data_IF_497859393500
#
_entry.id   IF_497859393500
#
_cell.length_a   1.000
_cell.length_b   1.000
_cell.length_c   1.000
_cell.angle_alpha   90.00
_cell.angle_beta   90.00
_cell.angle_gamma   90.00
#
_symmetry.space_group_name_H-M   'P 1'
#
loop_
_entity.id
_entity.type
_entity.pdbx_description
1 polymer ?
#
# COMPACT_ATOMS: atom_id res chain seq x y z
N UNK A 1 57.75 -51.70 34.83
CA UNK A 1 57.61 -51.57 33.53
C UNK A 1 56.77 -50.86 32.22
N UNK A 2 57.41 -49.93 31.86
CA UNK A 2 56.01 -48.92 31.04
C UNK A 2 55.83 -49.79 29.89
N UNK A 3 54.74 -48.93 28.94
CA UNK A 3 53.91 -49.88 28.28
C UNK A 3 54.01 -49.85 27.06
N UNK A 4 53.35 -50.33 25.73
CA UNK A 4 52.94 -50.04 24.59
C UNK A 4 51.98 -50.83 23.65
N UNK A 5 50.83 -50.57 23.35
CA UNK A 5 50.02 -51.10 22.29
C UNK A 5 48.56 -51.01 21.82
N UNK A 6 47.99 -50.13 22.77
CA UNK A 6 46.53 -49.72 22.06
C UNK A 6 46.29 -48.59 20.53
N UNK A 7 45.90 -49.76 19.45
CA UNK A 7 45.63 -49.27 18.65
C UNK A 7 44.49 -47.85 18.45
N UNK A 8 44.63 -46.80 18.18
CA UNK A 8 43.56 -46.04 18.12
C UNK A 8 42.99 -46.04 16.21
N UNK A 9 41.55 -46.26 16.75
CA UNK A 9 40.76 -46.18 15.62
C UNK A 9 40.26 -44.94 14.74
N UNK A 10 40.50 -44.58 14.01
CA UNK A 10 40.66 -42.99 13.23
C UNK A 10 38.54 -43.15 12.84
N UNK A 11 37.35 -43.20 13.23
CA UNK A 11 36.25 -42.38 13.18
C UNK A 11 35.93 -41.60 14.45
N UNK A 12 36.57 -40.32 14.36
CA UNK A 12 35.89 -39.56 14.63
C UNK A 12 36.47 -37.95 14.15
N UNK A 13 35.41 -38.06 12.69
CA UNK A 13 35.87 -36.34 11.87
C UNK A 13 34.29 -35.98 12.43
N UNK A 14 34.53 -34.40 12.80
CA UNK A 14 34.00 -33.49 13.31
C UNK A 14 32.80 -33.41 12.81
N UNK A 15 31.11 -33.48 13.41
CA UNK A 15 30.16 -32.59 12.52
C UNK A 15 30.02 -30.90 12.49
N UNK A 16 30.36 -31.00 11.16
CA UNK A 16 30.40 -29.36 10.58
C UNK A 16 28.69 -28.99 10.72
N UNK A 17 28.76 -28.46 11.71
CA UNK A 17 27.41 -27.66 11.91
C UNK A 17 27.30 -26.71 10.49
N UNK A 18 26.70 -26.64 9.84
CA UNK A 18 26.55 -25.97 8.33
C UNK A 18 26.03 -24.32 9.62
N UNK A 19 26.04 -23.37 9.56
CA UNK A 19 25.65 -22.23 9.90
C UNK A 19 24.06 -22.48 9.06
N UNK A 20 23.41 -22.15 9.78
CA UNK A 20 21.89 -21.58 9.57
C UNK A 20 21.91 -20.18 8.76
N UNK A 21 20.92 -20.55 7.73
CA UNK A 21 21.44 -19.41 6.37
C UNK A 21 20.31 -17.83 7.38
N UNK A 22 21.24 -16.41 7.02
CA UNK A 22 20.90 -15.42 8.04
C UNK A 22 19.62 -15.14 7.85
N UNK A 23 18.77 -14.92 8.83
CA UNK A 23 17.22 -14.68 9.74
C UNK A 23 16.91 -13.55 8.18
N UNK A 24 15.78 -14.13 7.92
CA UNK A 24 14.85 -13.68 6.92
C UNK A 24 13.97 -12.28 7.36
N UNK A 25 14.89 -11.67 7.91
CA UNK A 25 14.41 -10.17 8.76
C UNK A 25 14.91 -9.55 8.28
N UNK A 26 14.38 -8.71 7.18
CA UNK A 26 15.01 -7.32 6.77
C UNK A 26 14.98 -7.08 4.90
N UNK A 27 14.07 -7.61 4.04
CA UNK A 27 14.68 -7.12 2.99
C UNK A 27 13.17 -6.81 2.31
N UNK A 28 13.06 -5.29 2.86
CA UNK A 28 11.72 -4.56 2.39
C UNK A 28 12.15 -3.86 0.94
N UNK A 29 12.00 -4.67 0.00
CA UNK A 29 11.93 -4.06 -1.64
C UNK A 29 11.62 -2.79 -1.85
N UNK A 30 12.91 -2.38 -1.56
CA UNK A 30 13.09 -0.51 -2.03
C UNK A 30 12.57 -1.15 -4.17
N UNK A 31 11.83 -1.37 -4.46
CA UNK A 31 11.29 -0.52 -5.75
C UNK A 31 10.80 0.76 -5.57
N UNK A 32 12.02 2.14 -5.66
CA UNK A 32 11.74 3.32 -5.67
C UNK A 32 10.19 3.60 -7.09
N UNK A 33 9.07 3.70 -6.51
CA UNK A 33 7.81 3.81 -7.21
C UNK A 33 7.74 5.68 -6.76
N UNK A 34 8.94 6.12 -7.11
CA UNK A 34 9.07 7.83 -7.01
C UNK A 34 8.30 7.98 -8.67
N UNK A 35 8.33 7.48 -9.56
CA UNK A 35 7.69 7.68 -11.49
C UNK A 35 5.70 7.99 -10.94
N UNK A 36 5.50 7.20 -9.91
CA UNK A 36 3.98 7.01 -9.91
C UNK A 36 3.44 7.90 -9.31
N UNK A 37 4.06 8.47 -8.26
CA UNK A 37 3.84 9.68 -7.08
C UNK A 37 3.92 10.61 -7.70
N UNK A 38 4.36 11.20 -8.82
CA UNK A 38 4.41 12.83 -9.58
C UNK A 38 3.12 13.00 -9.99
N UNK A 39 2.71 14.25 -9.30
CA UNK A 39 1.27 15.03 -9.14
C UNK A 39 1.56 15.25 -11.06
N UNK A 40 2.45 15.76 -11.39
CA UNK A 40 2.32 16.68 -12.66
C UNK A 40 2.13 15.46 -14.05
N UNK A 41 2.00 14.49 -13.75
CA UNK A 41 1.71 13.57 -15.31
C UNK A 41 0.17 13.25 -15.29
N UNK A 42 -0.66 14.19 -14.70
CA UNK A 42 -1.96 13.86 -14.22
C UNK A 42 -2.82 14.90 -14.69
N UNK A 43 -3.57 15.19 -15.36
CA UNK A 43 -4.51 16.23 -14.93
C UNK A 43 -5.53 15.84 -13.81
N UNK A 44 -6.16 16.76 -13.18
CA UNK A 44 -6.52 16.56 -11.67
C UNK A 44 -7.75 15.01 -12.00
N UNK A 45 -8.49 15.31 -12.94
CA UNK A 45 -9.57 14.21 -13.59
C UNK A 45 -8.93 12.89 -14.56
N UNK A 46 -7.78 13.07 -14.29
CA UNK A 46 -7.22 11.84 -15.20
C UNK A 46 -6.57 11.22 -13.58
N UNK A 47 -6.03 11.75 -12.54
CA UNK A 47 -6.06 11.34 -11.22
C UNK A 47 -6.70 10.53 -10.86
N UNK A 48 -8.19 11.18 -10.60
CA UNK A 48 -9.25 10.59 -10.14
C UNK A 48 -9.91 8.98 -10.75
N UNK A 49 -9.48 9.24 -12.20
CA UNK A 49 -10.12 7.62 -12.96
C UNK A 49 -9.57 6.53 -12.96
N UNK A 50 -7.82 7.48 -13.02
CA UNK A 50 -6.81 6.45 -12.68
C UNK A 50 -7.02 5.21 -10.93
N UNK A 51 -7.62 6.51 -9.92
CA UNK A 51 -7.52 5.93 -8.97
C UNK A 51 -8.83 4.96 -9.20
N UNK A 52 -10.05 5.17 -9.45
CA UNK A 52 -10.93 4.47 -9.52
C UNK A 52 -10.86 3.53 -10.64
N UNK A 53 -9.90 3.52 -11.36
CA UNK A 53 -9.57 2.11 -11.81
C UNK A 53 -9.08 1.03 -11.37
N UNK A 54 -7.45 1.67 -10.51
CA UNK A 54 -7.39 0.99 -9.70
C UNK A 54 -7.96 0.60 -8.18
N UNK A 55 -9.19 0.98 -7.55
CA UNK A 55 -10.01 0.61 -6.73
C UNK A 55 -10.95 -0.83 -7.45
N UNK A 56 -11.65 -0.40 -8.71
CA UNK A 56 -12.22 -1.82 -9.54
C UNK A 56 -11.27 -2.83 -9.95
N UNK A 57 -9.61 -2.82 -10.25
CA UNK A 57 -8.74 -3.99 -9.95
C UNK A 57 -8.85 -4.75 -8.70
N UNK A 58 -9.04 -3.91 -7.76
CA UNK A 58 -9.20 -4.50 -6.42
C UNK A 58 -10.22 -4.94 -5.92
N UNK A 59 -11.57 -4.90 -7.52
CA UNK A 59 -12.62 -5.53 -6.85
C UNK A 59 -13.82 -4.86 -6.32
N UNK A 60 -13.75 -3.30 -6.24
CA UNK A 60 -15.01 -2.57 -6.02
C UNK A 60 -15.55 -2.37 -7.40
N UNK A 61 -16.97 -2.32 -7.38
CA UNK A 61 -17.84 -1.59 -8.33
C UNK A 61 -18.08 -0.52 -8.32
N UNK A 62 -17.58 0.71 -9.21
CA UNK A 62 -17.70 2.09 -8.75
C UNK A 62 -17.91 2.83 -9.70
N UNK A 63 -18.66 3.73 -10.36
CA UNK A 63 -19.43 4.95 -10.77
C UNK A 63 -18.54 5.90 -10.99
N UNK A 64 -17.35 6.86 -11.36
CA UNK A 64 -17.13 8.10 -11.41
C UNK A 64 -18.85 8.94 -11.69
N UNK A 65 -18.75 10.21 -10.94
CA UNK A 65 -19.85 11.26 -10.30
C UNK A 65 -19.19 12.33 -10.30
N UNK A 66 -18.28 12.49 -11.55
CA UNK A 66 -17.43 13.66 -11.09
C UNK A 66 -17.68 14.88 -11.85
N UNK A 67 -18.18 16.43 -11.45
CA UNK A 67 -18.60 17.19 -11.87
C UNK A 67 -18.45 18.55 -11.00
N UNK A 68 -18.75 19.58 -11.12
CA UNK A 68 -18.77 21.18 -10.34
C UNK A 68 -20.08 20.72 -9.80
N UNK A 69 -19.56 20.71 -8.87
CA UNK A 69 -20.79 21.10 -7.30
C UNK A 69 -21.29 19.52 -6.93
N UNK A 70 -20.13 18.74 -7.28
CA UNK A 70 -20.79 17.08 -6.24
C UNK A 70 -20.00 16.66 -4.87
N UNK A 71 -20.01 17.99 -4.17
CA UNK A 71 -19.43 17.85 -2.47
C UNK A 71 -17.96 16.88 -2.42
N UNK A 72 -17.69 17.32 -3.40
CA UNK A 72 -16.11 16.44 -4.08
C UNK A 72 -16.26 15.04 -3.27
N UNK A 73 -17.26 14.51 -4.22
CA UNK A 73 -16.99 12.73 -4.30
C UNK A 73 -17.40 12.76 -5.52
N UNK A 74 -15.75 11.83 -5.89
CA UNK A 74 -15.48 11.47 -7.21
C UNK A 74 -15.75 10.17 -8.00
N UNK A 75 -16.32 9.50 -6.89
CA UNK A 75 -16.74 7.51 -7.16
C UNK A 75 -18.09 7.78 -6.20
N UNK A 76 -18.97 6.46 -6.54
CA UNK A 76 -19.89 5.80 -5.54
C UNK A 76 -19.95 4.70 -6.19
N UNK A 77 -20.29 3.56 -5.79
CA UNK A 77 -20.27 2.45 -5.66
C UNK A 77 -20.56 1.12 -4.62
N UNK A 78 -20.45 0.11 -4.67
CA UNK A 78 -20.38 -0.89 -3.77
C UNK A 78 -18.85 -1.84 -3.69
N UNK A 79 -18.65 -2.28 -2.55
CA UNK A 79 -18.07 -3.27 -2.65
C UNK A 79 -18.41 -4.26 -1.98
N UNK A 80 -18.50 -5.47 -3.19
CA UNK A 80 -18.87 -7.17 -2.57
C UNK A 80 -17.92 -7.63 -1.22
N UNK A 81 -19.27 -7.97 -0.57
CA UNK A 81 -18.58 -8.59 0.72
C UNK A 81 -18.67 -10.37 0.54
N UNK A 82 -19.91 -10.44 -0.22
CA UNK A 82 -19.81 -12.29 -0.25
C UNK A 82 -20.71 -12.29 -1.63
N UNK A 83 -20.74 -13.32 -2.09
CA UNK A 83 -22.07 -13.68 -3.27
C UNK A 83 -23.40 -12.60 -3.03
N UNK A 84 -24.12 -12.76 -2.13
CA UNK A 84 -25.26 -11.69 -2.15
C UNK A 84 -24.92 -10.93 -1.02
N UNK A 85 -24.12 -10.39 -0.58
CA UNK A 85 -24.06 -8.93 0.01
C UNK A 85 -22.72 -8.25 -0.38
N UNK A 86 -22.71 -6.78 -0.10
CA UNK A 86 -22.33 -6.05 -0.79
C UNK A 86 -22.50 -4.18 -0.11
N UNK A 87 -21.58 -3.60 0.51
CA UNK A 87 -21.52 -2.37 1.15
C UNK A 87 -21.68 -1.15 0.17
N UNK A 88 -22.26 -0.01 0.38
CA UNK A 88 -22.33 0.44 -0.24
C UNK A 88 -20.99 1.62 -0.31
N UNK A 89 -20.09 2.28 -1.08
CA UNK A 89 -18.77 2.88 -1.01
C UNK A 89 -18.74 4.48 -1.45
N UNK A 90 -18.40 5.30 -0.88
CA UNK A 90 -18.10 6.54 -1.49
C UNK A 90 -16.69 6.86 -1.78
N UNK A 91 -16.40 7.28 -2.68
CA UNK A 91 -14.80 7.72 -2.80
C UNK A 91 -14.15 9.28 -3.18
N UNK A 92 -13.83 9.80 -2.41
CA UNK A 92 -12.86 10.64 -2.41
C UNK A 92 -11.56 10.88 -2.65
N UNK A 93 -10.64 11.48 -4.07
CA UNK A 93 -9.34 11.41 -4.77
C UNK A 93 -9.08 13.23 -4.19
N UNK A 94 -7.63 13.21 -3.62
CA UNK A 94 -7.49 14.56 -3.33
C UNK A 94 -5.67 14.18 -3.76
N UNK A 95 -5.46 15.38 -5.13
CA UNK A 95 -4.38 15.45 -5.90
C UNK A 95 -3.26 16.14 -4.94
N UNK A 96 -3.09 16.21 -3.83
CA UNK A 96 -2.07 16.56 -3.19
C UNK A 96 -0.52 16.72 -3.48
N UNK A 97 0.00 17.98 -3.03
CA UNK A 97 1.76 17.31 -3.37
C UNK A 97 2.26 16.34 -2.28
N UNK A 98 2.79 15.21 -2.58
CA UNK A 98 3.54 14.38 -1.38
C UNK A 98 4.38 15.57 -0.51
N UNK A 99 4.80 16.23 -0.73
CA UNK A 99 6.09 16.99 -0.09
C UNK A 99 4.93 18.00 0.67
N UNK A 100 3.36 18.39 0.58
CA UNK A 100 3.10 19.21 0.93
C UNK A 100 2.71 19.38 2.06
N UNK A 101 1.23 20.05 2.93
CA UNK A 101 0.85 20.33 4.03
C UNK A 101 0.34 18.70 4.42
N UNK A 102 0.08 17.86 5.31
CA UNK A 102 -0.17 16.75 5.69
C UNK A 102 -1.99 16.88 5.77
N UNK A 103 -2.80 15.85 5.24
CA UNK A 103 -4.26 16.02 5.53
C UNK A 103 -4.27 15.66 6.84
N UNK A 104 -5.32 17.24 7.45
CA UNK A 104 -5.93 17.16 8.63
C UNK A 104 -7.19 16.38 8.82
N UNK A 105 -7.53 16.49 9.96
CA UNK A 105 -8.91 16.21 10.69
C UNK A 105 -10.24 16.21 10.09
N UNK A 106 -9.63 17.94 9.90
CA UNK A 106 -10.83 18.98 9.20
C UNK A 106 -11.29 18.29 7.63
N UNK A 107 -10.24 17.87 6.94
CA UNK A 107 -10.81 17.56 5.35
C UNK A 107 -11.26 15.89 5.68
N UNK A 108 -10.93 15.21 6.72
CA UNK A 108 -11.77 13.66 6.78
C UNK A 108 -12.89 13.80 7.41
N UNK A 109 -13.29 14.66 8.20
CA UNK A 109 -14.16 14.78 8.69
C UNK A 109 -15.85 15.35 8.13
N UNK A 110 -15.22 16.41 7.06
CA UNK A 110 -15.87 16.68 5.91
C UNK A 110 -16.44 16.03 4.75
N UNK A 111 -15.76 15.30 4.78
CA UNK A 111 -15.70 14.11 3.08
C UNK A 111 -16.47 12.93 3.75
N UNK A 112 -16.67 12.59 5.23
CA UNK A 112 -17.21 11.87 6.25
C UNK A 112 -18.22 12.17 6.15
N UNK A 113 -18.80 13.22 6.29
CA UNK A 113 -20.29 13.69 6.31
C UNK A 113 -20.59 13.50 5.22
N UNK A 114 -20.04 14.24 3.77
CA UNK A 114 -20.47 13.61 2.38
C UNK A 114 -20.63 12.77 2.13
N UNK A 115 -20.21 11.68 2.55
CA UNK A 115 -20.19 10.29 2.45
C UNK A 115 -21.36 9.85 2.84
N UNK A 116 -21.54 10.39 4.03
CA UNK A 116 -22.99 10.06 4.60
C UNK A 116 -24.33 10.70 3.89
N UNK A 117 -24.28 11.68 4.03
CA UNK A 117 -25.49 12.32 2.74
C UNK A 117 -25.42 11.61 1.81
N UNK A 118 -24.41 11.06 0.67
CA UNK A 118 -25.15 10.37 0.15
C UNK A 118 -24.82 8.70 -0.28
N UNK A 119 -25.30 8.23 1.55
CA UNK A 119 -25.81 6.85 2.10
C UNK A 119 -25.09 5.84 2.48
N UNK A 120 -23.28 6.12 1.94
CA UNK A 120 -22.75 5.40 1.69
C UNK A 120 -22.33 4.98 3.38
N UNK A 121 -22.13 3.45 3.11
CA UNK A 121 -21.51 2.97 4.67
C UNK A 121 -20.19 2.91 4.95
N UNK A 122 -19.05 3.09 3.82
CA UNK A 122 -18.15 2.89 4.32
C UNK A 122 -17.82 3.96 2.94
N UNK A 123 -16.31 4.78 3.14
CA UNK A 123 -15.82 5.17 2.89
C UNK A 123 -14.35 5.43 1.95
N UNK A 124 -13.89 6.17 1.40
CA UNK A 124 -12.00 5.82 0.78
C UNK A 124 -12.02 7.31 0.72
N UNK A 125 -10.91 8.13 1.06
CA UNK A 125 -9.99 8.80 0.91
C UNK A 125 -8.77 8.47 0.43
N UNK A 126 -8.47 8.54 -0.74
CA UNK A 126 -7.22 8.92 -1.31
C UNK A 126 -6.59 9.70 -2.19
N UNK A 127 -5.04 10.07 -1.47
CA UNK A 127 -3.83 10.83 -1.68
C UNK A 127 -2.86 10.37 -2.13
N UNK A 128 -1.99 11.40 -2.87
CA UNK A 128 -0.65 11.74 -2.99
C UNK A 128 0.27 11.89 -1.31
N UNK A 129 -0.23 12.51 -0.92
CA UNK A 129 -0.07 13.36 0.18
C UNK A 129 0.35 12.33 2.19
N UNK A 130 -0.14 12.92 2.70
CA UNK A 130 0.40 11.73 4.14
C UNK A 130 -0.65 12.10 5.00
N UNK A 131 -1.43 11.74 5.66
CA UNK A 131 -2.93 12.10 7.07
C UNK A 131 -1.73 11.91 8.40
N UNK A 132 -2.36 13.35 8.66
CA UNK A 132 -2.35 13.24 10.57
C UNK A 132 -2.73 12.29 11.40
N UNK A 133 -1.90 12.21 12.26
CA UNK A 133 -2.71 11.55 13.35
C UNK A 133 -3.95 11.82 13.76
N UNK A 134 -4.30 12.97 13.97
CA UNK A 134 -5.75 13.40 13.94
C UNK A 134 -6.60 12.88 12.64
N UNK A 135 -6.07 13.01 11.95
CA UNK A 135 -6.80 12.39 10.46
C UNK A 135 -7.10 11.32 10.60
N UNK A 136 -6.04 10.14 10.81
CA UNK A 136 -6.25 8.89 11.09
C UNK A 136 -7.02 8.21 12.64
N UNK A 137 -7.34 9.05 13.38
CA UNK A 137 -8.44 9.26 14.61
C UNK A 137 -9.69 9.52 14.32
N UNK A 138 -9.77 10.50 13.43
CA UNK A 138 -11.41 11.06 12.92
C UNK A 138 -12.02 10.22 11.76
N UNK A 139 -10.99 9.40 10.98
CA UNK A 139 -11.37 8.40 10.45
C UNK A 139 -12.68 6.89 10.47
N UNK A 140 -12.25 6.78 11.47
CA UNK A 140 -12.86 5.79 12.42
C UNK A 140 -13.63 6.25 13.71
N UNK A 141 -13.70 7.58 13.48
CA UNK A 141 -14.37 7.93 14.78
C UNK A 141 -16.14 7.86 15.19
N UNK A 142 -16.46 7.96 13.53
CA UNK A 142 -17.84 7.69 13.29
C UNK A 142 -18.48 6.89 12.17
N UNK A 143 -19.34 7.11 11.69
CA UNK A 143 -20.04 5.80 10.42
C UNK A 143 -20.63 7.09 9.63
N UNK A 144 -20.25 6.95 8.17
CA UNK A 144 -19.07 5.86 7.33
C UNK A 144 -17.54 6.02 8.03
N UNK A 145 -17.39 5.04 8.37
CA UNK A 145 -15.62 4.61 8.42
C UNK A 145 -14.81 5.22 7.42
N UNK A 146 -14.09 5.47 7.07
CA UNK A 146 -13.06 6.44 6.35
C UNK A 146 -11.67 5.36 6.37
N UNK A 147 -11.59 4.48 5.12
CA UNK A 147 -10.18 4.15 4.50
C UNK A 147 -9.75 5.06 3.93
N UNK A 148 -8.15 5.37 4.55
CA UNK A 148 -7.29 6.29 4.27
C UNK A 148 -5.86 5.40 3.15
N UNK A 149 -6.12 5.77 2.44
CA UNK A 149 -5.16 5.42 1.20
C UNK A 149 -3.82 6.78 0.87
N UNK A 150 -2.53 6.48 1.56
CA UNK A 150 -1.67 7.73 0.92
C UNK A 150 -0.45 7.09 -0.29
N UNK A 151 -0.04 8.09 -0.24
CA UNK A 151 0.80 7.88 -1.17
C UNK A 151 1.78 6.41 -1.22
N UNK A 152 2.16 6.13 -0.34
CA UNK A 152 3.05 4.63 0.28
C UNK A 152 1.78 3.96 -0.21
N UNK A 153 1.03 3.90 0.48
CA UNK A 153 -0.13 2.76 0.20
C UNK A 153 -0.98 2.59 -0.96
N UNK A 154 -1.23 3.95 -1.59
CA UNK A 154 -1.25 3.90 -2.97
C UNK A 154 -0.38 2.87 -4.10
N UNK A 155 1.02 3.64 -3.86
CA UNK A 155 2.16 2.81 -4.64
C UNK A 155 2.25 1.35 -4.08
N UNK A 156 1.92 0.84 -3.28
CA UNK A 156 1.55 -0.63 -2.54
C UNK A 156 0.56 -1.00 -4.10
N UNK A 157 -0.63 -0.94 -3.67
CA UNK A 157 -1.72 -1.26 -4.63
C UNK A 157 -1.61 -1.91 -6.00
N UNK A 158 -0.94 -0.14 -6.35
CA UNK A 158 -1.13 -0.51 -7.79
C UNK A 158 0.32 -1.59 -8.20
N UNK A 159 1.63 -1.66 -7.54
CA UNK A 159 2.45 -2.72 -7.63
C UNK A 159 1.51 -4.08 -7.61
N UNK A 160 1.32 -4.10 -6.68
CA UNK A 160 0.38 -5.67 -6.10
C UNK A 160 -0.43 -6.17 -7.50
N UNK A 161 -1.29 -5.21 -8.40
CA UNK A 161 -1.85 -5.20 -9.62
C UNK A 161 -1.28 -4.66 -11.06
N UNK A 162 -0.10 -4.75 -10.72
CA UNK A 162 1.26 -4.49 -11.72
C UNK A 162 0.43 -2.45 -13.14
N UNK A 163 -0.08 -2.17 -12.20
CA UNK A 163 -1.30 -1.22 -12.86
C UNK A 163 -0.21 -0.05 -13.35
N UNK A 164 0.04 -0.08 -14.91
CA UNK A 164 1.46 0.34 -15.61
C UNK A 164 2.77 0.70 -15.03
N UNK A 165 2.81 -0.54 -14.63
CA UNK A 165 4.08 -0.25 -14.21
C UNK A 165 4.77 -1.78 -15.15
N UNK A 166 6.25 -1.48 -15.01
CA UNK A 166 7.53 -2.40 -15.52
C UNK A 166 8.41 -3.17 -14.46
N UNK A 167 8.31 -4.64 -14.46
CA UNK A 167 8.93 -4.95 -13.35
C UNK A 167 10.72 -5.31 -14.50
N UNK A 168 11.61 -4.65 -14.10
CA UNK A 168 13.08 -5.12 -14.28
C UNK A 168 13.98 -5.58 -13.30
N UNK A 169 14.50 -6.54 -13.33
CA UNK A 169 15.63 -7.10 -12.42
C UNK A 169 16.59 -5.92 -11.77
N UNK A 170 17.17 -5.78 -11.08
CA UNK A 170 17.78 -4.79 -10.38
C UNK A 170 19.09 -5.54 -10.09
N UNK A 171 20.10 -4.83 -10.40
CA UNK A 171 21.24 -5.82 -10.21
C UNK A 171 21.97 -5.21 -8.70
N UNK A 172 21.85 -5.95 -7.56
CA UNK A 172 22.20 -5.58 -6.21
C UNK A 172 23.97 -5.53 -6.16
N UNK A 173 24.64 -4.51 -6.46
CA UNK A 173 26.38 -4.77 -6.79
C UNK A 173 27.03 -5.14 -5.47
N UNK A 174 26.03 -4.53 -4.24
CA UNK A 174 26.92 -5.01 -3.08
C UNK A 174 26.62 -6.10 -2.41
N UNK A 175 25.62 -6.48 -3.41
CA UNK A 175 25.97 -8.04 -2.48
C UNK A 175 27.24 -9.22 -3.51
N UNK A 176 28.10 -8.96 -4.26
CA UNK A 176 28.81 -8.98 -4.60
C UNK A 176 29.72 -8.74 -3.89
N UNK A 177 30.19 -7.67 -3.08
CA UNK A 177 31.16 -7.06 -2.13
C UNK A 177 32.11 -8.48 -1.45
N UNK A 178 30.73 -9.47 -0.85
CA UNK A 178 30.99 -10.63 -0.11
C UNK A 178 32.17 -11.78 -0.63
N UNK A 179 32.41 -11.20 -2.02
CA UNK A 179 33.32 -12.36 -2.79
C UNK A 179 34.75 -11.11 -2.96
N UNK A 180 35.14 -10.22 -2.85
CA UNK A 180 36.23 -9.37 -3.08
C UNK A 180 37.25 -8.84 -2.09
#
# INVERSE_FOLDING_TARGET
TSPRGDRHDPTRRAGGHLPSPPDRAGDRRHGTCEPLTNPGRFTPTGFEEFVLLMLREHGLELTRIGGSGDEGIDGIGRAPISAVLSSRVAVQVKRYNPEGKPIGRETVALFQRDAQTKGAERAILVTLGRFTEPARKAAISATPTVDLIDGNRLAELVLDKQLGVQLAPVVNESWFDRFT
#
